data_IF_545461664100
#
_entry.id   IF_545461664100
#
_cell.length_a   1.000
_cell.length_b   1.000
_cell.length_c   1.000
_cell.angle_alpha   90.00
_cell.angle_beta   90.00
_cell.angle_gamma   90.00
#
_symmetry.space_group_name_H-M   'P 1'
#
loop_
_entity.id
_entity.type
_entity.pdbx_description
1 polymer ?
#
# COMPACT_ATOMS: atom_id res chain seq x y z
N UNK A 1 16.69 -12.71 -8.49
CA UNK A 1 16.67 -12.30 -9.74
C UNK A 1 17.16 -10.94 -9.97
N UNK A 2 17.29 -10.77 -11.35
CA UNK A 2 17.89 -9.20 -11.39
C UNK A 2 16.92 -8.42 -11.22
N UNK A 3 17.11 -6.50 -11.17
CA UNK A 3 16.79 -6.03 -10.92
C UNK A 3 15.94 -5.47 -11.95
N UNK A 4 15.74 -5.75 -13.39
CA UNK A 4 14.83 -5.44 -14.63
C UNK A 4 13.99 -6.42 -14.40
N UNK A 5 14.28 -7.49 -14.34
CA UNK A 5 13.06 -8.69 -13.80
C UNK A 5 12.56 -7.96 -12.65
N UNK A 6 12.83 -7.74 -12.17
CA UNK A 6 12.42 -7.41 -9.83
C UNK A 6 11.50 -6.49 -10.52
N UNK A 7 11.83 -4.96 -11.39
CA UNK A 7 10.64 -4.30 -11.98
C UNK A 7 9.95 -4.57 -12.22
N UNK A 8 9.66 -5.65 -13.78
CA UNK A 8 8.94 -6.35 -14.62
C UNK A 8 8.11 -6.88 -14.08
N UNK A 9 8.14 -7.75 -12.93
CA UNK A 9 7.31 -8.55 -12.73
C UNK A 9 6.71 -8.43 -11.32
N UNK A 10 7.18 -7.07 -10.48
CA UNK A 10 6.61 -6.55 -9.18
C UNK A 10 5.39 -6.18 -9.35
N UNK A 11 3.81 -6.91 -8.87
CA UNK A 11 2.76 -6.33 -8.48
C UNK A 11 1.94 -6.16 -7.45
N UNK A 12 0.77 -5.89 -7.66
CA UNK A 12 0.16 -5.86 -6.39
C UNK A 12 -0.70 -7.14 -6.00
N UNK A 13 -0.23 -7.59 -4.72
CA UNK A 13 -0.81 -8.95 -4.31
C UNK A 13 -2.11 -8.35 -3.59
N UNK A 14 -3.09 -8.80 -3.75
CA UNK A 14 -4.38 -8.31 -2.73
C UNK A 14 -4.90 -10.05 -2.47
N UNK A 15 -4.08 -10.93 -1.75
CA UNK A 15 -4.29 -12.08 -1.24
C UNK A 15 -3.52 -12.04 -0.39
N UNK A 16 -2.92 -12.49 0.78
CA UNK A 16 -2.16 -12.84 1.16
C UNK A 16 -1.74 -14.28 2.45
N UNK A 17 -1.14 -15.09 2.54
CA UNK A 17 -0.94 -16.24 3.47
C UNK A 17 -1.40 -15.37 4.60
N UNK A 18 -1.57 -16.07 5.73
CA UNK A 18 -1.08 -15.64 6.61
C UNK A 18 0.09 -15.67 7.95
N UNK A 19 0.88 -17.24 7.08
CA UNK A 19 2.29 -17.35 7.52
C UNK A 19 3.22 -15.89 7.88
N UNK A 20 3.67 -15.84 8.92
CA UNK A 20 4.49 -15.13 9.36
C UNK A 20 5.93 -14.71 8.69
N UNK A 21 6.35 -13.39 8.00
CA UNK A 21 7.81 -13.60 7.37
C UNK A 21 8.64 -13.55 8.88
N UNK A 22 9.68 -14.10 8.19
CA UNK A 22 10.50 -14.15 9.84
C UNK A 22 11.35 -12.75 10.24
N UNK A 23 11.31 -12.25 10.94
CA UNK A 23 12.38 -10.48 11.37
C UNK A 23 13.18 -10.42 10.75
N UNK A 24 14.03 -11.45 10.65
CA UNK A 24 15.76 -11.59 9.88
C UNK A 24 15.38 -10.69 7.88
N UNK A 25 13.97 -11.85 7.22
CA UNK A 25 13.68 -11.01 6.25
C UNK A 25 13.25 -10.16 6.14
N UNK A 26 12.26 -9.85 6.94
CA UNK A 26 12.19 -8.24 7.37
C UNK A 26 13.00 -6.84 7.36
N UNK A 27 13.80 -7.26 8.36
CA UNK A 27 15.02 -6.61 8.89
C UNK A 27 16.16 -6.62 7.32
N UNK A 28 16.62 -7.30 6.58
CA UNK A 28 17.21 -6.94 5.56
C UNK A 28 16.33 -6.56 4.00
N UNK A 29 15.17 -6.31 3.91
CA UNK A 29 14.39 -6.16 3.05
C UNK A 29 14.40 -4.51 3.79
N UNK A 30 13.96 -3.67 5.22
CA UNK A 30 13.92 -2.38 5.08
C UNK A 30 15.67 -2.25 5.27
N UNK A 31 16.67 -2.61 5.55
CA UNK A 31 18.00 -1.93 5.43
C UNK A 31 18.27 -1.87 4.08
N UNK A 32 18.07 -2.80 3.22
CA UNK A 32 17.90 -2.42 1.75
C UNK A 32 17.45 -1.10 1.13
N UNK A 33 15.90 -1.07 1.43
CA UNK A 33 15.53 0.08 1.68
C UNK A 33 15.99 1.65 1.81
N UNK A 34 16.32 1.21 2.91
CA UNK A 34 17.22 2.33 3.78
C UNK A 34 18.83 2.76 2.92
N UNK A 35 18.87 2.58 1.23
CA UNK A 35 19.57 2.83 0.73
C UNK A 35 19.07 3.27 -0.54
N UNK A 36 17.82 3.99 -0.21
CA UNK A 36 16.63 4.69 -1.03
C UNK A 36 17.40 6.26 -1.35
N UNK A 37 17.89 6.77 -2.16
CA UNK A 37 18.11 8.34 -2.23
C UNK A 37 17.08 9.48 -1.44
N UNK A 38 17.69 10.49 -0.88
CA UNK A 38 16.87 11.37 -0.20
C UNK A 38 17.62 12.69 -0.75
N UNK A 39 16.55 14.09 -0.43
CA UNK A 39 17.32 15.36 -0.96
C UNK A 39 18.43 15.87 0.22
N UNK A 40 19.08 16.04 0.23
CA UNK A 40 20.48 16.05 0.77
C UNK A 40 20.86 14.90 2.33
N UNK A 41 20.60 13.91 1.15
CA UNK A 41 20.45 12.73 2.31
C UNK A 41 19.85 12.34 3.78
N UNK A 42 18.43 13.53 3.71
CA UNK A 42 17.59 13.69 4.78
C UNK A 42 17.10 12.58 5.68
N UNK A 43 17.05 11.11 4.62
CA UNK A 43 16.14 10.40 4.86
C UNK A 43 14.90 10.41 5.88
N UNK A 44 13.81 10.98 5.01
CA UNK A 44 12.57 11.27 6.35
C UNK A 44 11.23 10.50 6.73
N UNK A 45 12.22 9.35 6.10
CA UNK A 45 10.94 7.99 6.85
C UNK A 45 11.53 7.78 7.51
N UNK A 46 9.76 7.61 8.59
CA UNK A 46 10.02 6.66 9.58
C UNK A 46 8.48 5.46 9.22
N UNK A 47 9.21 3.76 9.39
CA UNK A 47 8.83 3.04 9.11
C UNK A 47 8.09 1.99 10.35
N UNK A 48 7.12 2.04 10.70
CA UNK A 48 6.42 1.05 11.65
C UNK A 48 5.71 0.07 11.16
N UNK A 49 6.46 -1.31 11.35
CA UNK A 49 5.92 -2.90 10.97
C UNK A 49 4.66 -3.43 12.24
N UNK A 50 3.43 -3.33 11.96
CA UNK A 50 2.59 -3.87 12.82
C UNK A 50 2.22 -5.60 12.79
N UNK A 51 2.05 -6.75 13.27
CA UNK A 51 1.82 -7.73 12.96
C UNK A 51 1.16 -7.94 14.16
N UNK A 52 0.94 -9.38 13.92
CA UNK A 52 -0.09 -10.05 14.91
C UNK A 52 -1.14 -9.67 15.61
N UNK A 53 -0.74 -9.67 17.08
CA UNK A 53 -2.55 -8.95 17.72
C UNK A 53 -2.90 -7.14 18.02
N UNK A 54 -1.43 -6.31 17.45
CA UNK A 54 -1.50 -5.67 17.37
C UNK A 54 -1.70 -4.93 15.88
N UNK A 55 -2.04 -5.59 14.39
CA UNK A 55 -2.24 -5.69 13.41
C UNK A 55 -4.21 -6.14 13.26
N UNK A 56 -4.69 -6.53 14.21
CA UNK A 56 -5.43 -7.23 14.71
C UNK A 56 -6.33 -5.92 15.35
N UNK A 57 -6.05 -5.55 16.51
CA UNK A 57 -6.37 -4.39 17.34
C UNK A 57 -6.95 -3.04 16.41
N UNK A 58 -5.81 -2.74 15.44
CA UNK A 58 -5.84 -1.76 14.39
C UNK A 58 -6.70 -2.06 13.27
N UNK A 59 -6.71 -3.41 12.68
CA UNK A 59 -8.07 -4.02 12.02
C UNK A 59 -9.60 -3.61 12.58
N UNK A 60 -9.51 -4.26 13.63
CA UNK A 60 -10.65 -3.87 14.17
C UNK A 60 -11.15 -2.05 14.71
N UNK A 61 -9.89 -1.42 15.00
CA UNK A 61 -10.25 0.20 15.10
C UNK A 61 -10.39 0.60 13.60
N UNK A 62 -10.28 0.22 12.15
CA UNK A 62 -10.51 0.93 10.97
C UNK A 62 -11.34 0.11 10.49
N UNK A 63 -12.24 -1.02 11.13
CA UNK A 63 -13.50 -1.65 10.41
C UNK A 63 -14.40 -0.74 10.78
N UNK A 64 -14.27 -0.92 12.64
CA UNK A 64 -15.05 -0.26 13.16
C UNK A 64 -15.51 1.33 12.70
N UNK A 65 -14.46 1.83 12.09
CA UNK A 65 -14.36 3.72 11.72
C UNK A 65 -15.20 3.36 10.68
N UNK A 66 -15.19 2.32 9.75
CA UNK A 66 -16.06 2.46 8.62
C UNK A 66 -17.43 2.24 8.36
N UNK A 67 -17.86 1.41 9.39
CA UNK A 67 -18.88 0.60 9.72
C UNK A 67 -19.67 2.26 10.16
N UNK A 68 -18.98 2.94 11.00
CA UNK A 68 -19.73 4.14 11.48
C UNK A 68 -20.31 5.42 10.10
N UNK A 69 -19.44 4.99 8.95
CA UNK A 69 -19.46 5.61 7.60
C UNK A 69 -18.77 7.33 8.42
N UNK A 70 -17.67 7.06 9.32
CA UNK A 70 -16.61 7.94 9.88
C UNK A 70 -15.86 8.86 8.51
N UNK A 71 -15.92 10.19 8.14
CA UNK A 71 -15.29 11.11 7.29
C UNK A 71 -13.33 10.86 7.39
N UNK A 72 -13.02 10.61 6.42
CA UNK A 72 -11.96 10.33 6.37
C UNK A 72 -11.05 11.91 6.07
N UNK A 73 -9.91 11.94 6.88
CA UNK A 73 -9.51 12.96 6.62
C UNK A 73 -7.96 13.07 6.49
N UNK A 74 -7.76 12.75 5.34
CA UNK A 74 -6.28 12.31 4.91
C UNK A 74 -5.44 13.72 5.24
N UNK A 75 -3.83 12.84 5.20
CA UNK A 75 -2.67 14.14 5.51
C UNK A 75 -2.63 14.45 4.07
N UNK A 76 -2.72 13.78 3.04
CA UNK A 76 -2.50 14.19 1.89
C UNK A 76 -3.80 13.82 0.97
N UNK A 77 -4.40 14.94 0.65
CA UNK A 77 -5.41 15.58 -0.07
C UNK A 77 -5.70 14.56 -1.72
N UNK A 78 -6.43 14.06 -1.70
CA UNK A 78 -6.71 13.16 -3.22
C UNK A 78 -6.98 14.10 -3.92
N UNK A 79 -6.61 14.09 -5.48
CA UNK A 79 -7.49 15.23 -6.51
C UNK A 79 -8.24 14.88 -6.71
N UNK A 80 -8.86 16.39 -6.76
CA UNK A 80 -10.22 16.52 -7.32
C UNK A 80 -11.12 16.14 -8.53
N UNK A 81 -9.69 15.62 -9.04
CA UNK A 81 -10.38 15.95 -10.81
C UNK A 81 -9.10 15.55 -11.55
N UNK A 82 -9.34 14.28 -12.50
CA UNK A 82 -8.37 13.76 -13.18
C UNK A 82 -8.15 14.60 -14.74
N UNK A 83 -7.17 14.64 -15.36
CA UNK A 83 -6.95 15.04 -16.79
C UNK A 83 -7.81 14.08 -17.52
N UNK A 84 -8.46 14.31 -18.23
CA UNK A 84 -9.11 13.19 -19.28
C UNK A 84 -8.50 11.64 -19.33
N UNK A 85 -7.10 11.97 -20.06
CA UNK A 85 -6.39 11.11 -20.20
C UNK A 85 -6.34 10.21 -19.02
N UNK A 86 -5.61 10.46 -18.16
CA UNK A 86 -5.30 9.94 -16.89
C UNK A 86 -6.73 9.32 -16.35
N UNK A 87 -8.12 9.97 -16.49
CA UNK A 87 -8.95 9.82 -16.06
C UNK A 87 -9.59 8.11 -16.23
N UNK A 88 -9.45 8.43 -18.15
CA UNK A 88 -9.82 7.51 -19.12
C UNK A 88 -8.58 5.82 -18.85
N UNK A 89 -7.52 6.02 -18.27
CA UNK A 89 -6.44 4.87 -17.88
C UNK A 89 -7.29 4.63 -16.75
N UNK A 90 -7.66 5.13 -15.70
CA UNK A 90 -8.34 5.01 -14.07
C UNK A 90 -9.16 4.12 -14.66
N UNK A 91 -10.26 4.74 -15.35
CA UNK A 91 -11.56 3.60 -15.70
C UNK A 91 -11.52 2.62 -16.35
N UNK A 92 -10.28 2.27 -17.55
CA UNK A 92 -10.00 1.13 -17.98
C UNK A 92 -9.11 -0.23 -17.24
N UNK A 93 -8.55 0.36 -16.09
CA UNK A 93 -7.72 -0.68 -15.14
C UNK A 93 -9.40 -1.10 -14.54
N UNK A 94 -9.85 -0.12 -14.10
CA UNK A 94 -10.80 -0.68 -13.37
C UNK A 94 -11.73 -1.53 -13.56
N UNK A 95 -12.73 -0.77 -15.04
CA UNK A 95 -13.03 -2.04 -16.03
C UNK A 95 -12.69 -3.38 -16.29
N UNK A 96 -11.15 -3.40 -16.21
CA UNK A 96 -10.50 -4.61 -16.71
C UNK A 96 -10.59 -5.71 -15.68
N UNK A 97 -10.52 -4.87 -14.14
CA UNK A 97 -10.53 -5.51 -13.07
C UNK A 97 -11.83 -6.14 -12.43
N UNK A 98 -13.10 -5.41 -13.01
CA UNK A 98 -14.04 -5.89 -12.64
C UNK A 98 -14.83 -6.94 -13.36
N UNK A 99 -14.52 -6.60 -14.66
CA UNK A 99 -14.72 -7.88 -15.48
C UNK A 99 -14.29 -9.23 -15.58
N UNK A 100 -12.71 -9.20 -15.00
CA UNK A 100 -11.71 -10.26 -14.65
C UNK A 100 -12.41 -11.08 -13.27
N UNK A 101 -13.27 -10.09 -12.43
CA UNK A 101 -13.37 -10.77 -11.19
C UNK A 101 -15.20 -10.67 -11.09
N UNK A 102 -15.37 -10.64 -12.26
CA UNK A 102 -16.64 -11.04 -13.04
C UNK A 102 -18.26 -10.31 -11.83
N UNK A 103 -17.74 -8.77 -11.71
CA UNK A 103 -18.18 -8.37 -10.98
C UNK A 103 -19.57 -7.52 -11.92
N UNK A 104 -20.83 -7.92 -11.48
CA UNK A 104 -22.11 -7.23 -12.00
C UNK A 104 -22.24 -5.46 -11.72
N UNK A 105 -22.51 -4.74 -12.70
CA UNK A 105 -23.20 -3.68 -12.54
C UNK A 105 -23.75 -3.33 -11.15
N UNK A 106 -24.96 -4.05 -11.15
CA UNK A 106 -25.75 -4.06 -9.74
C UNK A 106 -25.05 -4.37 -8.86
N UNK A 107 -23.78 -5.40 -8.57
CA UNK A 107 -23.21 -5.50 -7.40
C UNK A 107 -22.30 -4.60 -7.18
N UNK A 108 -21.98 -3.56 -7.90
CA UNK A 108 -20.63 -2.37 -7.97
C UNK A 108 -21.07 -1.98 -6.59
N UNK A 109 -21.68 -1.30 -5.79
CA UNK A 109 -22.31 -1.00 -4.13
C UNK A 109 -21.79 -1.90 -3.34
N UNK A 110 -21.77 -3.24 -3.53
CA UNK A 110 -21.79 -4.17 -2.49
C UNK A 110 -19.84 -4.84 -2.77
N UNK A 111 -19.46 -4.66 -3.97
CA UNK A 111 -18.03 -5.01 -4.52
C UNK A 111 -17.50 -3.79 -3.72
N UNK A 112 -17.67 -2.41 -4.00
CA UNK A 112 -17.23 -1.18 -3.68
C UNK A 112 -16.51 -1.47 -2.01
N UNK A 113 -18.31 -2.04 -1.32
CA UNK A 113 -17.87 -2.12 0.66
C UNK A 113 -17.04 -2.67 0.84
N UNK A 114 -16.60 -4.19 0.36
CA UNK A 114 -16.20 -5.00 0.36
C UNK A 114 -14.50 -4.54 -0.06
N UNK A 115 -13.88 -3.84 -1.39
CA UNK A 115 -13.01 -3.72 -1.12
C UNK A 115 -12.39 -2.81 -0.12
N UNK A 116 -13.15 -1.63 0.54
CA UNK A 116 -12.83 -0.84 1.12
C UNK A 116 -12.22 -1.84 2.70
N UNK A 117 -13.32 -2.96 3.23
CA UNK A 117 -13.35 -3.51 4.17
C UNK A 117 -12.03 -4.53 3.94
N UNK A 118 -11.65 -4.64 2.49
CA UNK A 118 -10.51 -5.87 2.33
C UNK A 118 -9.19 -4.78 2.60
N UNK A 119 -9.54 -3.63 2.05
CA UNK A 119 -8.01 -2.46 2.24
C UNK A 119 -7.98 -2.41 4.01
N UNK A 120 -8.83 -2.83 4.81
CA UNK A 120 -8.57 -2.15 6.29
C UNK A 120 -8.14 -3.73 6.75
N UNK A 121 -8.37 -4.50 6.33
CA UNK A 121 -8.33 -6.08 6.85
C UNK A 121 -6.76 -6.21 6.15
N UNK A 122 -5.54 -5.70 5.77
CA UNK A 122 -4.93 -5.56 4.80
C UNK A 122 -4.56 -6.91 4.12
N UNK A 123 -5.55 -7.12 3.09
CA UNK A 123 -5.79 -8.38 2.49
C UNK A 123 -5.26 -9.50 3.24
N UNK A 124 -5.36 -9.76 4.38
CA UNK A 124 -5.16 -10.86 5.15
C UNK A 124 -3.66 -11.10 5.09
N UNK A 125 -2.69 -9.81 4.95
CA UNK A 125 -1.64 -9.99 5.09
C UNK A 125 -1.08 -9.98 6.62
N UNK A 126 0.46 -10.87 6.84
CA UNK A 126 0.72 -10.89 8.58
C UNK A 126 1.28 -9.85 9.05
N UNK A 127 1.32 -8.80 7.99
CA UNK A 127 2.47 -7.86 8.44
C UNK A 127 1.76 -6.48 7.82
N UNK A 128 1.70 -5.05 8.67
CA UNK A 128 1.61 -3.88 7.82
C UNK A 128 2.70 -3.14 8.25
N UNK A 129 2.81 -2.63 7.01
CA UNK A 129 3.91 -1.27 7.42
C UNK A 129 3.82 0.04 6.68
N UNK A 130 3.14 0.90 8.04
CA UNK A 130 3.40 2.59 7.96
C UNK A 130 4.35 3.19 7.71
N UNK A 131 4.58 4.17 6.95
CA UNK A 131 5.35 5.38 6.72
C UNK A 131 5.10 6.37 7.44
N UNK A 132 5.81 7.00 7.80
CA UNK A 132 5.90 8.83 8.30
C UNK A 132 6.68 9.30 8.01
N UNK A 133 6.50 10.34 8.48
CA UNK A 133 7.96 12.28 8.38
C UNK A 133 6.82 12.59 9.05
N UNK A 134 7.83 13.87 9.41
CA UNK A 134 7.62 14.98 10.23
C UNK A 134 6.94 15.71 9.21
N UNK A 135 5.57 16.36 10.15
CA UNK A 135 4.56 17.13 9.49
C UNK A 135 4.94 18.25 8.84
N UNK A 136 6.59 18.79 9.36
CA UNK A 136 6.97 20.22 9.08
C UNK A 136 7.41 20.15 7.56
N UNK A 137 7.86 19.14 7.28
CA UNK A 137 8.80 18.88 6.13
C UNK A 137 7.53 18.87 4.98
N UNK A 138 8.09 19.16 3.88
CA UNK A 138 7.33 19.28 2.55
C UNK A 138 7.08 18.64 1.83
N UNK A 139 6.61 18.81 0.55
CA UNK A 139 5.84 17.35 -0.89
C UNK A 139 7.23 17.26 -1.49
N UNK A 140 8.82 17.63 -0.87
CA UNK A 140 9.64 17.76 -1.61
C UNK A 140 10.48 15.70 -0.72
N UNK A 141 9.53 15.65 0.67
CA UNK A 141 10.24 14.48 1.62
C UNK A 141 9.28 13.49 1.34
N UNK A 142 8.09 13.98 0.67
CA UNK A 142 7.18 13.04 0.01
C UNK A 142 7.82 12.08 -1.55
N UNK A 143 8.20 13.03 -2.36
CA UNK A 143 9.34 12.36 -3.33
C UNK A 143 9.68 11.36 -2.91
N UNK A 144 10.68 11.61 -1.87
CA UNK A 144 11.80 10.76 -0.96
C UNK A 144 11.22 9.16 -0.66
N UNK A 145 9.55 9.58 -0.14
CA UNK A 145 9.42 8.51 0.70
C UNK A 145 8.85 7.57 -0.92
N UNK A 146 8.24 8.21 -1.50
CA UNK A 146 8.14 7.68 -2.77
C UNK A 146 9.06 6.44 -3.50
N UNK A 147 10.36 7.04 -3.23
CA UNK A 147 11.76 6.04 -3.99
C UNK A 147 11.62 5.20 -2.80
N UNK A 148 11.46 5.55 -1.54
CA UNK A 148 11.54 4.30 -0.21
C UNK A 148 10.41 3.47 -0.32
N UNK A 149 9.62 3.82 -0.65
CA UNK A 149 8.22 2.94 -0.85
C UNK A 149 8.52 1.58 -1.75
N UNK A 150 8.80 2.27 -2.89
CA UNK A 150 9.33 1.52 -4.15
C UNK A 150 10.25 0.51 -3.83
N UNK A 151 11.51 0.96 -3.44
CA UNK A 151 12.85 0.10 -3.02
C UNK A 151 12.63 -0.75 -1.86
N UNK A 152 11.47 -0.87 -1.03
CA UNK A 152 11.05 -1.22 0.25
C UNK A 152 10.08 -3.13 -0.85
N UNK A 153 9.28 -2.20 -2.08
CA UNK A 153 8.41 -3.43 -2.20
C UNK A 153 9.17 -4.08 -3.30
N UNK A 154 10.29 -3.61 -3.88
CA UNK A 154 10.92 -4.50 -4.84
C UNK A 154 12.10 -5.49 -3.82
N UNK A 155 12.86 -5.03 -3.22
CA UNK A 155 13.61 -5.81 -2.40
C UNK A 155 12.61 -6.79 -1.43
N UNK A 156 11.25 -6.41 -1.17
CA UNK A 156 10.33 -7.79 -0.74
C UNK A 156 10.18 -8.61 -1.92
N UNK A 157 10.00 -7.78 -3.04
CA UNK A 157 10.01 -8.88 -4.35
C UNK A 157 11.10 -9.74 -4.29
N UNK A 158 12.01 -9.48 -4.27
CA UNK A 158 13.28 -10.09 -4.69
C UNK A 158 13.44 -11.18 -3.71
N UNK A 159 13.20 -10.91 -2.53
CA UNK A 159 12.93 -12.03 -1.35
C UNK A 159 11.80 -13.06 -1.46
N UNK A 160 10.78 -13.03 -2.35
CA UNK A 160 9.57 -13.89 -3.10
C UNK A 160 8.56 -13.37 -2.39
N UNK A 161 8.66 -12.09 -1.48
CA UNK A 161 7.46 -11.68 -0.68
C UNK A 161 6.70 -10.36 -1.74
N UNK A 162 4.92 -10.78 -1.68
CA UNK A 162 3.98 -10.13 -2.35
C UNK A 162 3.94 -9.03 -1.12
N UNK A 163 3.59 -7.47 -2.21
CA UNK A 163 3.24 -6.28 -1.28
C UNK A 163 2.06 -6.08 -2.03
N UNK A 164 1.67 -4.52 -1.65
CA UNK A 164 0.56 -3.94 -2.07
C UNK A 164 0.67 -2.43 -1.13
N UNK A 165 0.85 -1.22 -1.84
CA UNK A 165 0.94 -0.17 -1.37
C UNK A 165 -1.06 0.06 -1.63
N UNK A 166 -1.06 0.84 -0.05
CA UNK A 166 -2.34 1.17 0.50
C UNK A 166 -1.99 2.73 0.15
N UNK A 167 -3.52 3.71 0.19
CA UNK A 167 -3.66 4.82 0.62
C UNK A 167 -4.81 5.09 0.76
N UNK A 168 -5.43 5.13 1.87
CA UNK A 168 -6.42 5.00 2.45
C UNK A 168 -6.54 5.49 3.61
#
# INVERSE_FOLDING_TARGET
MDAIECIKTRMSIRKFRPDPVPKEALTNILETALRSPSYKNSQPWEAVFVSGKRKEELTGLLTGLLDKDTVPAPDLPAPRAWPPEIDARIKEHFSKRTTFLGIDVSEMKIYMKMAKLANFRFYGAPHAIFFFQDSSLTLWSILDMGMFAQSLMLAAHANGLGTVPQAF
#
